data_IF_963223993604
#
_entry.id   IF_963223993604
#
_cell.length_a   1.000
_cell.length_b   1.000
_cell.length_c   1.000
_cell.angle_alpha   90.00
_cell.angle_beta   90.00
_cell.angle_gamma   90.00
#
_symmetry.space_group_name_H-M   'P 1'
#
loop_
_entity.id
_entity.type
_entity.pdbx_description
1 polymer ?
#
# COMPACT_ATOMS: atom_id res chain seq x y z
N UNK A 1 -5.13 14.63 -10.57
CA UNK A 1 -4.67 13.85 -11.45
C UNK A 1 -5.57 12.90 -11.57
N UNK A 2 -6.10 11.74 -11.10
CA UNK A 2 -6.59 10.86 -11.36
C UNK A 2 -8.23 10.96 -10.78
N UNK A 3 -8.38 11.36 -9.52
CA UNK A 3 -9.68 11.91 -9.30
C UNK A 3 -10.54 13.17 -10.05
N UNK A 4 -9.98 14.27 -10.54
CA UNK A 4 -9.78 14.99 -11.80
C UNK A 4 -10.91 14.30 -12.70
N UNK A 5 -10.17 13.06 -13.39
CA UNK A 5 -10.68 12.26 -14.05
C UNK A 5 -11.54 11.67 -14.44
N UNK A 6 -12.19 11.29 -12.78
CA UNK A 6 -13.65 10.93 -12.76
C UNK A 6 -13.03 9.09 -12.61
N UNK A 7 -11.93 9.08 -11.71
CA UNK A 7 -11.91 7.60 -11.09
C UNK A 7 -12.45 7.67 -10.00
N UNK A 8 -12.76 6.49 -9.55
CA UNK A 8 -13.26 6.08 -8.45
C UNK A 8 -12.55 5.82 -6.98
N UNK A 9 -12.65 6.88 -6.15
CA UNK A 9 -11.58 7.08 -5.00
C UNK A 9 -12.43 5.72 -3.94
N UNK A 10 -11.72 4.46 -4.00
CA UNK A 10 -11.89 3.67 -2.84
C UNK A 10 -11.69 3.94 -1.38
N UNK A 11 -10.19 4.60 -1.93
CA UNK A 11 -9.87 4.86 -0.52
C UNK A 11 -8.86 6.00 -0.67
N UNK A 12 -9.63 7.35 -0.35
CA UNK A 12 -8.44 8.46 -0.16
C UNK A 12 -6.76 8.37 -0.14
N UNK A 13 -6.16 9.27 -0.33
CA UNK A 13 -4.25 9.16 0.29
C UNK A 13 -3.81 8.99 1.53
N UNK A 14 -3.63 7.73 2.33
CA UNK A 14 -3.06 7.69 3.03
C UNK A 14 -1.59 7.53 3.76
N UNK A 15 -1.05 7.47 5.17
CA UNK A 15 -0.05 7.41 5.10
C UNK A 15 0.43 6.44 6.59
N UNK A 16 0.90 5.25 6.25
CA UNK A 16 1.39 4.33 7.71
C UNK A 16 2.99 4.36 7.68
N UNK A 17 3.17 4.41 8.90
CA UNK A 17 4.28 4.84 9.48
C UNK A 17 4.40 3.14 10.42
N UNK A 18 5.42 2.61 10.20
CA UNK A 18 6.44 1.80 11.21
C UNK A 18 7.83 2.08 11.69
N UNK A 19 8.62 0.93 12.49
CA UNK A 19 9.54 1.34 12.73
C UNK A 19 10.90 0.91 11.33
N UNK A 20 9.88 0.04 10.48
CA UNK A 20 10.93 0.70 8.67
C UNK A 20 10.84 1.64 8.01
N UNK A 21 9.94 2.52 8.16
CA UNK A 21 9.62 3.93 7.60
C UNK A 21 8.50 4.08 7.04
N UNK A 22 8.24 5.23 6.38
CA UNK A 22 6.29 6.21 6.01
C UNK A 22 6.45 5.29 4.74
N UNK A 23 4.77 5.29 4.19
CA UNK A 23 4.73 4.49 2.78
C UNK A 23 3.13 5.10 3.18
N UNK A 24 3.20 5.74 2.08
CA UNK A 24 1.42 6.68 1.45
C UNK A 24 0.75 5.72 0.45
N UNK A 25 -0.02 5.29 0.63
CA UNK A 25 -1.31 4.83 -0.17
C UNK A 25 -2.09 5.24 -0.52
N UNK A 26 -2.96 4.63 -1.70
CA UNK A 26 -3.99 5.40 -2.36
C UNK A 26 -4.90 4.09 -2.98
N UNK A 27 -6.30 3.61 -3.05
CA UNK A 27 -7.06 3.15 -3.94
C UNK A 27 -8.33 3.63 -4.56
N UNK A 28 -7.69 3.20 -5.84
CA UNK A 28 -8.99 3.49 -6.67
C UNK A 28 -9.32 2.26 -7.30
N UNK A 29 -10.60 2.38 -7.99
CA UNK A 29 -11.39 1.39 -8.85
C UNK A 29 -11.62 1.47 -10.02
N UNK A 30 -10.91 0.33 -10.90
CA UNK A 30 -10.58 -0.04 -12.11
C UNK A 30 -11.75 -0.02 -12.48
N UNK A 31 -12.13 -1.83 -13.37
CA UNK A 31 -12.73 -2.38 -14.13
C UNK A 31 -13.48 -3.61 -13.29
N UNK A 32 -14.81 -3.44 -13.04
CA UNK A 32 -15.50 -4.14 -12.24
C UNK A 32 -15.39 -3.93 -10.86
N UNK A 33 -15.00 -5.28 -10.42
CA UNK A 33 -14.78 -4.90 -8.44
C UNK A 33 -12.92 -4.82 -8.42
N UNK A 34 -12.11 -4.70 -9.48
CA UNK A 34 -10.70 -4.74 -9.53
C UNK A 34 -10.33 -3.04 -8.98
N UNK A 35 -9.44 -3.42 -7.95
CA UNK A 35 -8.82 -2.02 -7.48
C UNK A 35 -7.28 -2.17 -7.86
N UNK A 36 -6.50 -0.96 -7.82
CA UNK A 36 -5.11 -0.58 -7.97
C UNK A 36 -4.92 0.26 -6.68
N UNK A 37 -4.42 -0.29 -5.55
CA UNK A 37 -3.53 0.43 -5.05
C UNK A 37 -2.08 0.92 -5.32
N UNK A 38 -1.85 2.36 -4.94
CA UNK A 38 -0.65 2.77 -5.61
C UNK A 38 -0.06 2.64 -3.91
N UNK A 39 1.30 2.23 -3.90
CA UNK A 39 2.14 2.68 -2.71
C UNK A 39 3.13 3.54 -3.35
N UNK A 40 3.80 4.44 -2.54
CA UNK A 40 4.26 5.45 -2.81
C UNK A 40 5.58 5.40 -1.47
N UNK A 41 6.45 5.25 -1.41
CA UNK A 41 7.75 5.01 -0.42
C UNK A 41 8.11 6.61 0.06
N UNK A 42 8.05 6.97 1.02
CA UNK A 42 8.59 8.49 1.40
C UNK A 42 10.05 8.39 1.46
N UNK A 43 10.53 7.42 1.39
CA UNK A 43 11.89 7.15 2.03
C UNK A 43 12.42 5.81 1.61
N UNK A 44 13.85 5.68 2.02
CA UNK A 44 14.15 4.16 2.37
C UNK A 44 13.11 3.57 3.18
N UNK A 45 12.29 2.53 2.50
CA UNK A 45 11.70 1.56 3.64
C UNK A 45 12.40 0.31 3.69
N UNK A 46 13.01 -0.11 5.31
CA UNK A 46 13.72 -0.91 5.38
C UNK A 46 13.22 -1.98 6.24
N UNK A 47 11.68 -2.06 6.05
CA UNK A 47 10.95 -3.65 6.56
C UNK A 47 10.92 -4.46 5.85
N UNK A 48 10.20 -5.47 5.83
CA UNK A 48 10.07 -6.75 4.92
C UNK A 48 9.42 -6.44 3.90
N UNK A 49 8.39 -5.91 3.75
CA UNK A 49 7.29 -5.54 3.01
C UNK A 49 7.06 -4.28 2.72
N UNK A 50 5.86 -3.99 3.99
CA UNK A 50 4.99 -2.86 4.14
C UNK A 50 4.78 -2.89 5.75
N UNK A 51 4.38 -1.58 5.86
CA UNK A 51 3.85 -1.32 7.38
C UNK A 51 2.99 -2.49 7.43
N UNK A 52 2.56 -2.84 8.71
CA UNK A 52 2.18 -3.85 9.19
C UNK A 52 2.76 -5.60 8.84
N UNK A 53 3.24 -5.85 7.95
CA UNK A 53 3.50 -6.96 7.91
C UNK A 53 4.47 -7.69 8.45
N UNK A 54 4.66 -9.00 9.06
CA UNK A 54 5.78 -9.48 10.17
C UNK A 54 6.21 -10.73 9.61
N UNK A 55 7.49 -11.40 10.12
CA UNK A 55 7.62 -12.19 9.96
C UNK A 55 6.87 -13.58 9.66
N UNK A 56 6.47 -14.59 8.75
CA UNK A 56 5.62 -15.45 9.04
C UNK A 56 6.21 -16.52 10.36
N UNK A 57 5.33 -16.64 10.98
CA UNK A 57 5.57 -17.37 12.67
C UNK A 57 5.88 -18.89 12.39
N UNK A 58 6.11 -19.46 11.18
CA UNK A 58 6.51 -20.63 10.89
C UNK A 58 7.14 -20.28 9.35
N UNK A 59 8.60 -20.40 9.34
CA UNK A 59 9.52 -20.95 8.41
C UNK A 59 8.88 -22.27 7.46
N UNK A 60 7.96 -22.17 6.27
CA UNK A 60 8.37 -23.71 5.70
C UNK A 60 9.68 -24.50 5.88
N UNK A 61 9.72 -25.83 6.43
CA UNK A 61 10.75 -26.61 6.04
C UNK A 61 11.69 -27.23 4.53
N UNK A 62 10.76 -27.24 3.43
CA UNK A 62 10.87 -27.35 2.15
C UNK A 62 11.73 -26.56 1.66
#
# INVERSE_FOLDING_TARGET
>A
KAKERGAVIVKEPWIEQDSGGKIKYAVIQTYGDTTHTFVEYMGPYKGLFLPGFKEPLFRDPL
#
